data_IF_283216683057
#
_entry.id   IF_283216683057
#
_cell.length_a   1.000
_cell.length_b   1.000
_cell.length_c   1.000
_cell.angle_alpha   90.00
_cell.angle_beta   90.00
_cell.angle_gamma   90.00
#
_symmetry.space_group_name_H-M   'P 1'
#
loop_
_entity.id
_entity.type
_entity.pdbx_description
1 polymer ?
#
# COMPACT_ATOMS: atom_id res chain seq x y z
N UNK A 1 39.00 -26.19 -23.47
CA UNK A 1 38.94 -24.73 -23.24
C UNK A 1 37.47 -24.35 -23.59
N UNK A 2 36.98 -24.78 -24.66
CA UNK A 2 35.68 -24.34 -24.93
C UNK A 2 34.58 -24.40 -23.96
N UNK A 3 34.55 -25.92 -23.03
CA UNK A 3 33.89 -26.47 -22.73
C UNK A 3 33.78 -26.59 -21.03
N UNK A 4 34.77 -26.21 -20.52
CA UNK A 4 34.75 -24.91 -19.55
C UNK A 4 34.48 -23.40 -19.33
N UNK A 5 34.85 -23.08 -20.54
CA UNK A 5 33.85 -21.83 -20.97
C UNK A 5 32.14 -21.86 -20.86
N UNK A 6 31.85 -22.82 -21.67
CA UNK A 6 30.06 -23.00 -21.74
C UNK A 6 29.85 -23.43 -20.35
N UNK A 7 30.42 -24.30 -19.39
CA UNK A 7 30.06 -24.71 -17.79
C UNK A 7 30.02 -23.25 -17.10
N UNK A 8 30.62 -22.34 -17.26
CA UNK A 8 31.38 -20.87 -16.31
C UNK A 8 30.26 -20.36 -16.60
N UNK A 9 29.81 -20.18 -18.18
CA UNK A 9 28.32 -19.26 -18.27
C UNK A 9 27.31 -19.56 -17.91
N UNK A 10 27.12 -21.38 -17.55
CA UNK A 10 25.93 -22.31 -17.28
C UNK A 10 25.84 -22.03 -16.02
N UNK A 11 26.53 -21.98 -14.75
CA UNK A 11 26.83 -21.96 -13.56
C UNK A 11 26.65 -20.19 -13.49
N UNK A 12 26.78 -19.48 -13.88
CA UNK A 12 26.37 -17.96 -13.63
C UNK A 12 25.39 -17.23 -13.92
N UNK A 13 24.56 -17.96 -14.87
CA UNK A 13 23.69 -18.13 -15.15
C UNK A 13 22.33 -18.38 -14.25
N UNK A 14 22.80 -19.67 -13.74
CA UNK A 14 22.07 -20.55 -12.71
C UNK A 14 22.05 -19.27 -11.39
N UNK A 15 23.10 -18.98 -11.13
CA UNK A 15 23.46 -18.05 -9.95
C UNK A 15 22.89 -16.88 -10.63
N UNK A 16 22.23 -16.01 -11.33
CA UNK A 16 21.20 -15.26 -11.74
C UNK A 16 19.92 -15.08 -11.67
N UNK A 17 19.51 -16.19 -12.08
CA UNK A 17 18.48 -16.93 -11.89
C UNK A 17 17.75 -16.95 -10.13
N UNK A 18 19.06 -17.86 -9.48
CA UNK A 18 19.02 -18.15 -8.18
C UNK A 18 18.21 -16.36 -7.27
N UNK A 19 19.27 -16.22 -7.45
CA UNK A 19 19.37 -14.22 -7.17
C UNK A 19 18.20 -13.55 -7.27
N UNK A 20 17.67 -13.37 -8.86
CA UNK A 20 16.62 -13.21 -8.76
C UNK A 20 14.88 -13.91 -8.31
N UNK A 21 15.46 -14.64 -8.05
CA UNK A 21 14.22 -15.94 -7.14
C UNK A 21 14.35 -14.94 -6.21
N UNK A 22 14.86 -15.33 -5.40
CA UNK A 22 15.32 -14.51 -3.78
C UNK A 22 14.71 -13.37 -3.76
N UNK A 23 15.75 -12.54 -4.45
CA UNK A 23 14.55 -10.95 -4.50
C UNK A 23 13.16 -10.91 -4.55
N UNK A 24 12.61 -11.78 -5.58
CA UNK A 24 11.04 -11.77 -5.96
C UNK A 24 10.42 -12.20 -4.26
N UNK A 25 11.10 -13.22 -3.95
CA UNK A 25 10.38 -13.85 -2.79
C UNK A 25 10.65 -12.96 -1.46
N UNK A 26 11.58 -12.17 -1.43
CA UNK A 26 12.28 -11.04 -0.57
C UNK A 26 10.95 -9.99 -1.06
N UNK A 27 10.37 -9.73 -1.72
CA UNK A 27 9.66 -8.33 -2.30
C UNK A 27 7.98 -8.67 -2.12
N UNK A 28 8.22 -10.15 -2.32
CA UNK A 28 6.32 -10.40 -1.85
C UNK A 28 6.47 -10.26 -0.20
N UNK A 29 7.12 -11.28 0.56
CA UNK A 29 7.02 -10.88 2.03
C UNK A 29 7.32 -9.81 2.31
N UNK A 30 8.29 -8.79 2.02
CA UNK A 30 7.93 -7.28 2.51
C UNK A 30 6.45 -7.05 2.05
N UNK A 31 6.13 -7.12 1.06
CA UNK A 31 4.74 -6.72 0.52
C UNK A 31 3.64 -7.03 1.50
N UNK A 32 3.81 -8.58 1.98
CA UNK A 32 2.87 -8.87 2.75
C UNK A 32 2.79 -7.99 4.52
N UNK A 33 4.11 -8.12 4.83
CA UNK A 33 4.77 -7.42 5.93
C UNK A 33 3.68 -5.73 6.06
N UNK A 34 4.27 -5.04 4.98
CA UNK A 34 3.47 -4.20 5.20
C UNK A 34 1.67 -4.01 4.62
N UNK A 35 1.36 -4.81 3.93
CA UNK A 35 0.07 -4.97 4.43
C UNK A 35 -0.44 -4.76 5.34
N UNK A 36 -0.12 -6.16 6.45
CA UNK A 36 -0.53 -6.14 7.76
C UNK A 36 -0.01 -4.82 8.60
N UNK A 37 1.07 -4.21 8.16
CA UNK A 37 0.99 -3.12 9.41
C UNK A 37 0.10 -1.88 8.72
N UNK A 38 -0.36 -1.85 7.41
CA UNK A 38 -1.51 -0.89 7.04
C UNK A 38 -2.84 -1.03 7.34
N UNK A 39 -3.17 -2.31 7.76
CA UNK A 39 -4.34 -2.99 7.86
C UNK A 39 -4.27 -2.33 9.84
N UNK A 40 -3.21 -2.81 10.29
CA UNK A 40 -3.21 -2.51 11.82
C UNK A 40 -3.01 -0.83 12.13
N UNK A 41 -2.57 -0.23 11.05
CA UNK A 41 -1.99 1.29 11.89
C UNK A 41 -1.96 2.08 10.82
N UNK A 42 -3.43 2.26 9.70
CA UNK A 42 -3.91 3.04 9.21
C UNK A 42 -4.54 4.29 9.87
N UNK A 43 -5.05 4.24 10.67
CA UNK A 43 -5.43 5.06 11.93
C UNK A 43 -4.53 5.72 12.60
N UNK A 44 -3.05 5.21 12.70
CA UNK A 44 -2.29 6.13 13.45
C UNK A 44 -1.28 6.87 12.28
N UNK A 45 -1.39 5.98 11.32
CA UNK A 45 -0.03 7.44 10.47
C UNK A 45 -0.56 6.31 8.71
N UNK A 46 -1.11 7.52 7.72
CA UNK A 46 -0.83 7.48 6.43
C UNK A 46 0.60 7.66 5.30
N UNK A 47 1.53 7.97 6.51
CA UNK A 47 2.91 7.80 5.31
C UNK A 47 3.60 6.92 5.40
N UNK A 48 4.10 6.68 3.84
CA UNK A 48 4.95 5.49 3.89
C UNK A 48 6.60 5.63 4.77
N UNK A 49 6.70 6.79 5.34
CA UNK A 49 8.56 6.88 6.22
C UNK A 49 8.06 6.03 7.03
N UNK A 50 6.31 6.25 7.92
CA UNK A 50 6.33 5.22 9.32
C UNK A 50 6.57 3.68 8.88
N UNK A 51 5.66 3.34 7.96
CA UNK A 51 5.91 2.06 7.51
C UNK A 51 7.22 1.51 7.29
N UNK A 52 8.12 2.54 6.50
CA UNK A 52 9.04 2.07 6.58
C UNK A 52 10.48 1.62 7.55
N UNK A 53 9.79 3.09 8.55
CA UNK A 53 10.59 2.44 10.04
C UNK A 53 10.49 0.88 10.69
N UNK A 54 8.93 0.51 10.58
CA UNK A 54 8.60 -0.03 11.19
C UNK A 54 9.62 -1.52 10.46
N UNK A 55 9.56 -1.52 9.24
CA UNK A 55 10.24 -2.51 8.42
C UNK A 55 11.48 -2.38 7.98
N UNK A 56 12.43 -1.66 9.03
CA UNK A 56 13.91 -1.23 9.16
C UNK A 56 14.28 -0.91 7.38
N UNK A 57 13.12 0.00 6.68
CA UNK A 57 13.99 0.15 5.37
C UNK A 57 13.99 1.19 5.01
N UNK A 58 14.77 1.90 3.81
CA UNK A 58 14.38 3.09 3.11
C UNK A 58 12.88 3.06 2.87
N UNK A 59 12.72 4.10 2.68
CA UNK A 59 11.34 4.64 1.63
C UNK A 59 11.44 4.38 0.38
N UNK A 60 12.86 4.49 0.01
CA UNK A 60 12.97 4.23 -1.72
C UNK A 60 13.20 2.98 -2.08
N UNK A 61 13.72 1.91 -1.01
CA UNK A 61 13.56 -0.01 -0.93
C UNK A 61 12.35 -0.19 -0.96
N UNK A 62 11.31 0.27 0.31
CA UNK A 62 10.09 -0.28 0.53
C UNK A 62 9.56 0.39 -1.04
N UNK A 63 9.95 0.95 -1.85
CA UNK A 63 8.98 1.61 -3.27
C UNK A 63 9.19 0.67 -4.09
N UNK A 64 10.44 0.01 -3.99
CA UNK A 64 10.77 -0.63 -5.23
C UNK A 64 10.28 -2.13 -5.27
N UNK A 65 10.48 -2.63 -3.85
CA UNK A 65 9.43 -3.90 -3.15
C UNK A 65 8.38 -3.97 -3.62
N UNK A 66 7.33 -3.12 -3.05
CA UNK A 66 6.28 -2.72 -3.03
C UNK A 66 5.54 -3.00 -4.57
N UNK A 67 6.28 -1.84 -5.47
CA UNK A 67 6.22 -2.10 -6.91
C UNK A 67 6.55 -3.29 -7.86
N UNK A 68 7.36 -4.40 -7.28
CA UNK A 68 8.10 -5.19 -7.92
C UNK A 68 7.17 -6.25 -7.65
N UNK A 69 6.33 -6.52 -6.36
CA UNK A 69 5.63 -7.39 -6.14
C UNK A 69 3.76 -7.35 -6.11
N UNK A 70 3.46 -5.88 -7.01
CA UNK A 70 2.10 -5.58 -7.15
C UNK A 70 2.39 -5.30 -8.67
N UNK A 71 3.16 -5.30 -9.20
CA UNK A 71 3.65 -4.93 -11.14
C UNK A 71 3.16 -3.46 -11.01
N UNK A 72 3.53 -2.61 -10.20
CA UNK A 72 3.71 -1.11 -10.48
C UNK A 72 2.66 -0.29 -9.08
N UNK A 73 2.47 -1.08 -8.49
CA UNK A 73 1.78 -0.02 -7.32
C UNK A 73 2.63 0.00 -6.34
N UNK A 74 2.88 2.20 -6.21
CA UNK A 74 3.72 2.14 -5.17
C UNK A 74 3.16 2.47 -3.97
N UNK A 75 3.85 2.36 -2.65
CA UNK A 75 3.57 1.97 -1.45
C UNK A 75 2.32 3.23 -0.90
N UNK A 76 2.68 4.52 -1.34
CA UNK A 76 1.45 5.41 -0.95
C UNK A 76 -0.05 5.43 -1.74
N UNK A 77 0.06 4.58 -2.72
CA UNK A 77 -1.11 4.10 -3.48
C UNK A 77 -1.73 3.07 -3.27
N UNK A 78 -1.29 1.93 -2.29
CA UNK A 78 -1.34 1.19 -1.99
C UNK A 78 -2.62 1.65 -0.55
N UNK A 79 -2.07 2.57 0.29
CA UNK A 79 -2.12 2.60 1.56
C UNK A 79 -3.86 4.05 1.46
N UNK A 80 -3.24 4.83 0.05
CA UNK A 80 -4.63 5.42 0.32
C UNK A 80 -5.77 4.30 -0.75
N UNK A 81 -5.84 3.66 -1.56
CA UNK A 81 -6.92 2.71 -1.79
C UNK A 81 -7.26 2.39 -0.39
N UNK A 82 -6.48 1.59 0.23
CA UNK A 82 -6.99 0.80 1.23
C UNK A 82 -7.64 2.00 2.59
N UNK A 83 -7.56 2.74 2.69
CA UNK A 83 -8.10 4.01 3.43
C UNK A 83 -9.04 4.53 2.60
N UNK A 84 -9.24 4.77 1.85
CA UNK A 84 -10.56 4.82 0.80
C UNK A 84 -11.52 3.69 0.77
N UNK A 85 -11.05 2.11 0.55
CA UNK A 85 -12.04 1.08 0.79
C UNK A 85 -12.25 1.71 2.10
N UNK A 86 -11.65 1.61 3.09
CA UNK A 86 -12.60 1.57 4.91
C UNK A 86 -13.31 3.00 5.10
N UNK A 87 -13.08 4.27 4.12
CA UNK A 87 -14.06 5.10 4.48
C UNK A 87 -15.40 5.12 3.71
N UNK A 88 -15.47 3.79 2.79
CA UNK A 88 -16.60 3.64 1.87
C UNK A 88 -17.09 2.77 2.65
N UNK A 89 -16.75 1.94 3.07
CA UNK A 89 -17.62 0.94 3.89
C UNK A 89 -18.55 1.60 5.18
N UNK A 90 -17.33 2.22 5.79
CA UNK A 90 -18.12 2.69 6.90
C UNK A 90 -19.46 3.67 6.50
N UNK A 91 -19.20 4.42 5.15
CA UNK A 91 -20.78 5.21 4.65
C UNK A 91 -21.20 4.42 4.32
N UNK A 92 -21.35 3.39 3.68
CA UNK A 92 -22.12 2.53 2.78
C UNK A 92 -22.88 1.42 4.09
N UNK A 93 -22.06 1.10 5.20
CA UNK A 93 -22.87 0.34 6.40
C UNK A 93 -23.74 0.86 6.92
N UNK A 94 -23.45 2.50 7.24
CA UNK A 94 -24.10 4.03 7.91
C UNK A 94 -23.57 3.31 9.43
N UNK A 95 -22.47 3.23 9.79
CA UNK A 95 -21.32 3.12 10.78
C UNK A 95 -21.32 4.19 12.01
N UNK A 96 -21.31 5.42 11.00
CA UNK A 96 -21.19 6.78 11.77
C UNK A 96 -22.47 7.84 11.78
N UNK A 97 -23.31 8.35 12.38
CA UNK A 97 -24.00 9.46 12.27
C UNK A 97 -23.55 10.49 10.93
N UNK A 98 -22.19 11.01 11.16
CA UNK A 98 -21.98 12.27 10.39
C UNK A 98 -21.20 11.40 9.43
N UNK A 99 -20.29 12.54 8.69
CA UNK A 99 -19.57 12.09 8.16
C UNK A 99 -17.91 13.06 8.47
N UNK A 100 -18.01 13.58 9.95
CA UNK A 100 -17.26 14.27 10.62
C UNK A 100 -16.64 12.82 11.37
N UNK A 101 -17.72 12.24 11.99
CA UNK A 101 -17.21 10.65 13.27
C UNK A 101 -16.55 10.11 12.01
N UNK A 102 -17.37 9.94 10.65
CA UNK A 102 -16.06 8.92 9.73
C UNK A 102 -14.68 9.41 9.75
N UNK A 103 -14.55 10.90 9.72
CA UNK A 103 -12.83 10.92 9.33
C UNK A 103 -12.29 10.37 10.55
N UNK A 104 -13.16 10.60 11.90
CA UNK A 104 -12.23 10.65 13.30
C UNK A 104 -12.04 8.97 13.25
N UNK A 105 -12.99 8.24 12.53
CA UNK A 105 -12.37 6.78 12.89
C UNK A 105 -11.72 6.58 11.87
N UNK A 106 -11.60 7.15 11.35
CA UNK A 106 -10.53 6.56 10.07
C UNK A 106 -8.98 7.48 10.68
N UNK A 107 -8.81 8.06 11.51
CA UNK A 107 -7.86 8.52 12.05
C UNK A 107 -7.40 10.07 11.46
N UNK A 108 -8.18 10.71 11.28
CA UNK A 108 -8.06 11.50 10.81
C UNK A 108 -7.95 12.93 11.84
N UNK A 109 -6.93 13.69 11.93
CA UNK A 109 -7.30 14.84 12.97
C UNK A 109 -8.58 15.44 12.84
N UNK A 110 -8.29 16.25 11.56
CA UNK A 110 -9.32 17.35 11.27
C UNK A 110 -10.54 16.62 9.85
N UNK A 111 -11.87 17.02 9.96
CA UNK A 111 -12.52 16.57 8.93
C UNK A 111 -12.21 17.01 7.46
N UNK A 112 -12.48 17.99 7.63
CA UNK A 112 -11.55 18.72 6.24
C UNK A 112 -10.23 18.03 5.44
N UNK A 113 -9.24 17.49 6.18
CA UNK A 113 -8.15 16.67 5.97
C UNK A 113 -9.07 15.80 5.09
N UNK A 114 -9.82 15.07 5.88
CA UNK A 114 -10.43 13.37 5.38
C UNK A 114 -11.49 14.00 3.74
N UNK A 115 -11.86 15.31 3.87
CA UNK A 115 -12.64 15.49 2.64
C UNK A 115 -11.76 15.63 1.45
N UNK A 116 -10.99 16.19 1.85
CA UNK A 116 -9.67 16.81 0.75
C UNK A 116 -9.24 15.41 0.30
N UNK A 117 -8.52 14.88 1.34
CA UNK A 117 -8.39 13.26 1.11
C UNK A 117 -8.94 12.51 -0.13
N UNK A 118 -10.47 12.19 0.41
CA UNK A 118 -11.78 11.23 -0.17
C UNK A 118 -11.36 12.42 -1.70
N UNK A 119 -11.71 12.84 -1.55
CA UNK A 119 -11.81 14.16 -3.08
C UNK A 119 -10.59 13.87 -4.11
N UNK A 120 -9.05 13.65 -3.64
CA UNK A 120 -8.28 14.14 -4.24
C UNK A 120 -8.16 12.38 -4.80
N UNK A 121 -8.50 11.63 -3.81
CA UNK A 121 -8.45 9.94 -3.75
C UNK A 121 -9.05 9.80 -5.30
N UNK A 122 -10.04 10.00 -5.18
CA UNK A 122 -11.60 9.32 -6.15
C UNK A 122 -12.24 10.25 -6.72
N UNK A 123 -11.56 11.50 -6.73
CA UNK A 123 -12.61 12.32 -8.04
C UNK A 123 -13.96 12.83 -7.39
N UNK A 124 -14.40 12.09 -6.17
CA UNK A 124 -15.73 12.35 -5.65
C UNK A 124 -15.57 13.02 -4.38
N UNK A 125 -16.70 13.98 -3.81
CA UNK A 125 -16.26 14.59 -2.44
C UNK A 125 -16.93 12.91 -1.70
N UNK A 126 -16.65 13.12 -0.29
CA UNK A 126 -17.17 12.08 0.47
C UNK A 126 -18.83 11.87 0.49
N UNK A 127 -19.34 13.59 0.64
CA UNK A 127 -20.70 13.97 0.66
C UNK A 127 -21.42 13.30 -0.54
N UNK A 128 -21.26 13.72 -2.05
CA UNK A 128 -21.63 12.94 -3.05
C UNK A 128 -21.91 11.44 -3.08
N UNK A 129 -20.44 11.07 -2.18
CA UNK A 129 -20.54 9.44 -2.45
C UNK A 129 -21.48 9.05 -1.26
N UNK A 130 -21.87 9.78 -0.08
CA UNK A 130 -22.78 9.45 0.54
C UNK A 130 -24.40 9.71 0.32
N UNK A 131 -24.52 10.29 -0.74
CA UNK A 131 -25.58 10.41 -0.78
C UNK A 131 -25.89 9.23 -2.29
N UNK A 132 -25.18 9.04 -2.99
CA UNK A 132 -25.31 7.88 -3.41
C UNK A 132 -25.99 6.22 -3.24
N UNK A 133 -25.53 6.44 -1.76
CA UNK A 133 -25.79 5.18 -0.99
C UNK A 133 -26.90 5.39 0.10
N UNK A 134 -27.70 6.79 0.05
CA UNK A 134 -28.67 6.95 0.75
C UNK A 134 -29.83 7.67 -0.38
N UNK A 135 -29.80 7.36 -1.50
CA UNK A 135 -30.97 7.65 -2.19
C UNK A 135 -30.67 6.11 -2.93
#
# INVERSE_FOLDING_TARGET
MAQLAVGYELLNCYRRDQDKQWSENRHVEIYSKFCDLVVKNYRESREVKFYANLLNLTPKYLSKAIRDATGGISPIEWIEQYVIAQAKRLIEIGATPTLQETAYMLGFFEPTSFYRYFKRVTGMTAKQYLGYYQS
#
